data_IF_387214186319
#
_entry.id   IF_387214186319
#
_cell.length_a   1.000
_cell.length_b   1.000
_cell.length_c   1.000
_cell.angle_alpha   90.00
_cell.angle_beta   90.00
_cell.angle_gamma   90.00
#
_symmetry.space_group_name_H-M   'P 1'
#
loop_
_entity.id
_entity.type
_entity.pdbx_description
1 polymer ?
#
# COMPACT_ATOMS: atom_id res chain seq x y z
N UNK A 1 -3.51 22.27 -7.85
CA UNK A 1 -3.50 20.97 -7.81
C UNK A 1 -4.29 19.87 -8.06
N UNK A 2 -4.22 18.85 -8.55
CA UNK A 2 -5.89 18.22 -8.60
C UNK A 2 -5.81 17.68 -7.28
N UNK A 3 -6.81 17.68 -6.70
CA UNK A 3 -7.36 17.20 -5.33
C UNK A 3 -7.15 15.64 -5.41
N UNK A 4 -7.38 14.80 -6.52
CA UNK A 4 -7.72 13.60 -6.83
C UNK A 4 -6.59 13.06 -7.56
N UNK A 5 -6.01 12.04 -7.07
CA UNK A 5 -4.68 11.45 -7.75
C UNK A 5 -4.94 10.40 -9.06
N UNK A 6 -4.90 10.56 -10.03
CA UNK A 6 -5.36 9.68 -11.12
C UNK A 6 -4.10 9.17 -11.40
N UNK A 7 -4.03 7.86 -11.37
CA UNK A 7 -2.82 6.62 -11.44
C UNK A 7 -2.37 7.04 -13.08
N UNK A 8 -1.28 7.23 -13.17
CA UNK A 8 -0.62 7.47 -14.84
C UNK A 8 -0.27 5.69 -15.40
N UNK A 9 -0.09 5.23 -14.69
CA UNK A 9 -0.10 3.10 -15.56
C UNK A 9 -0.73 2.60 -14.45
N UNK A 10 -0.78 1.10 -15.31
CA UNK A 10 -1.35 -0.09 -14.72
C UNK A 10 -0.11 -1.30 -14.24
N UNK A 11 0.88 -0.58 -14.15
CA UNK A 11 1.76 -1.79 -14.24
C UNK A 11 2.09 -2.19 -12.58
N UNK A 12 1.87 -3.52 -12.16
CA UNK A 12 1.82 -3.44 -10.67
C UNK A 12 -0.12 -3.93 -10.65
N UNK A 13 -0.65 -3.70 -11.09
CA UNK A 13 -2.08 -3.80 -11.13
C UNK A 13 -2.72 -5.34 -10.63
N UNK A 14 -1.73 -6.21 -11.12
CA UNK A 14 -1.94 -7.73 -10.79
C UNK A 14 -2.71 -8.37 -9.56
N UNK A 15 -2.14 -7.48 -8.36
CA UNK A 15 -2.45 -7.94 -6.99
C UNK A 15 -1.40 -8.27 -6.84
N UNK A 16 -1.06 -8.90 -5.58
CA UNK A 16 -0.21 -9.70 -4.43
C UNK A 16 -0.29 -10.82 -4.41
N UNK A 17 -1.53 -11.45 -4.74
CA UNK A 17 -1.70 -12.96 -4.35
C UNK A 17 -1.54 -13.78 -5.75
N UNK A 18 -2.26 -13.31 -7.08
CA UNK A 18 -1.82 -13.37 -8.24
C UNK A 18 -0.20 -13.94 -8.66
N UNK A 19 0.34 -12.57 -8.04
CA UNK A 19 1.47 -12.62 -8.57
C UNK A 19 2.69 -14.21 -7.63
N UNK A 20 1.77 -14.25 -6.20
CA UNK A 20 2.43 -15.59 -5.35
C UNK A 20 2.14 -16.38 -5.48
N UNK A 21 0.70 -17.00 -6.41
CA UNK A 21 0.19 -18.13 -7.25
C UNK A 21 1.06 -18.23 -8.06
N UNK A 22 1.03 -17.44 -9.29
CA UNK A 22 2.01 -17.83 -10.68
C UNK A 22 3.25 -18.30 -9.92
N UNK A 23 4.07 -17.19 -8.82
CA UNK A 23 5.70 -17.90 -8.74
C UNK A 23 5.54 -19.24 -8.27
N UNK A 24 4.40 -19.89 -7.40
CA UNK A 24 4.53 -20.95 -7.02
C UNK A 24 3.77 -22.18 -8.28
N UNK A 25 2.92 -22.04 -8.65
CA UNK A 25 2.87 -22.62 -10.18
C UNK A 25 4.10 -22.71 -10.62
N UNK A 26 4.98 -22.00 -11.27
CA UNK A 26 6.43 -21.50 -11.55
C UNK A 26 7.38 -22.74 -10.91
N UNK A 27 7.21 -22.72 -9.46
CA UNK A 27 8.37 -23.49 -8.69
C UNK A 27 7.74 -25.11 -9.02
N UNK A 28 6.44 -25.39 -9.30
CA UNK A 28 5.77 -26.57 -9.39
C UNK A 28 5.94 -27.10 -10.47
N UNK A 29 6.64 -26.21 -11.58
CA UNK A 29 7.34 -26.86 -12.78
C UNK A 29 6.34 -26.17 -14.13
N UNK A 30 5.98 -25.34 -13.68
CA UNK A 30 4.63 -24.72 -14.93
C UNK A 30 5.58 -23.51 -15.54
N UNK A 31 5.65 -23.90 -16.92
CA UNK A 31 6.17 -22.84 -17.17
C UNK A 31 5.52 -21.02 -17.31
N UNK A 32 6.27 -20.11 -17.61
CA UNK A 32 6.09 -18.76 -17.36
C UNK A 32 5.58 -18.30 -17.91
N UNK A 33 5.26 -18.84 -19.24
CA UNK A 33 4.23 -18.48 -20.31
C UNK A 33 2.88 -18.77 -20.12
N UNK A 34 2.86 -20.34 -19.39
CA UNK A 34 1.51 -20.86 -19.25
C UNK A 34 0.66 -19.93 -17.76
N UNK A 35 1.38 -19.74 -16.92
CA UNK A 35 0.78 -19.01 -15.54
C UNK A 35 0.79 -17.40 -16.20
N UNK A 36 1.32 -17.12 -16.49
CA UNK A 36 1.30 -15.71 -17.33
C UNK A 36 -0.15 -15.13 -17.87
N UNK A 37 -0.50 -16.17 -18.25
CA UNK A 37 -2.01 -16.69 -19.33
C UNK A 37 -3.14 -16.34 -18.39
N UNK A 38 -2.38 -17.63 -17.13
CA UNK A 38 -3.75 -17.84 -16.09
C UNK A 38 -4.10 -16.38 -15.34
N UNK A 39 -3.47 -16.13 -14.67
CA UNK A 39 -3.56 -15.48 -13.70
C UNK A 39 -3.09 -13.79 -13.58
N UNK A 40 -2.35 -13.68 -15.14
CA UNK A 40 -2.62 -11.90 -15.94
C UNK A 40 -1.05 -11.46 -15.70
N UNK A 41 -0.48 -11.90 -14.45
CA UNK A 41 0.93 -11.38 -14.61
C UNK A 41 1.90 -11.23 -15.52
N UNK A 42 2.53 -10.39 -16.01
CA UNK A 42 3.60 -10.28 -17.52
C UNK A 42 4.34 -11.10 -17.41
N UNK A 43 5.06 -11.77 -18.30
CA UNK A 43 6.48 -12.97 -18.63
C UNK A 43 7.75 -12.03 -17.83
N UNK A 44 7.53 -10.90 -17.79
CA UNK A 44 9.02 -10.30 -17.82
C UNK A 44 9.21 -10.00 -16.05
N UNK A 45 7.83 -9.33 -15.40
CA UNK A 45 7.87 -9.36 -14.17
C UNK A 45 7.83 -10.78 -13.35
N UNK A 46 7.37 -11.73 -13.93
CA UNK A 46 7.68 -12.96 -13.73
C UNK A 46 8.83 -13.85 -13.27
N UNK A 47 10.10 -12.93 -14.15
CA UNK A 47 11.40 -14.01 -14.82
C UNK A 47 11.91 -13.14 -13.45
N UNK A 48 11.71 -11.82 -13.46
CA UNK A 48 12.28 -10.71 -12.70
C UNK A 48 12.49 -11.58 -11.22
N UNK A 49 11.09 -11.68 -10.72
CA UNK A 49 10.79 -12.09 -9.46
C UNK A 49 11.21 -13.42 -9.26
N UNK A 50 11.31 -14.25 -10.19
CA UNK A 50 11.89 -15.64 -10.02
C UNK A 50 13.69 -15.51 -10.32
N UNK A 51 14.37 -14.85 -10.59
CA UNK A 51 16.04 -14.32 -10.78
C UNK A 51 16.26 -13.25 -9.48
N UNK A 52 15.48 -12.93 -8.59
CA UNK A 52 15.69 -11.97 -7.65
C UNK A 52 16.20 -10.98 -7.97
N UNK A 53 15.96 -10.23 -9.28
CA UNK A 53 16.08 -9.37 -9.96
C UNK A 53 15.44 -7.97 -9.46
N UNK A 54 14.51 -8.22 -7.97
CA UNK A 54 13.87 -7.31 -7.38
C UNK A 54 13.99 -6.88 -6.30
N UNK A 55 13.91 -5.84 -5.20
CA UNK A 55 14.58 -5.85 -4.15
C UNK A 55 13.55 -6.66 -3.60
N UNK A 56 12.02 -7.07 -2.96
CA UNK A 56 11.28 -7.38 -2.67
C UNK A 56 10.48 -8.71 -3.38
N UNK A 57 11.17 -9.78 -3.40
CA UNK A 57 10.31 -10.90 -3.96
C UNK A 57 8.60 -11.17 -3.68
N UNK A 58 8.14 -11.11 -4.95
CA UNK A 58 6.91 -11.62 -4.15
C UNK A 58 5.90 -10.40 -4.14
N UNK A 59 6.42 -9.56 -3.81
CA UNK A 59 5.74 -8.03 -2.84
C UNK A 59 5.19 -7.14 -4.65
N UNK A 60 4.72 -6.64 -4.65
CA UNK A 60 3.68 -5.27 -5.82
C UNK A 60 4.39 -4.14 -5.60
N UNK A 61 5.14 -3.91 -4.41
CA UNK A 61 5.44 -2.89 -4.06
C UNK A 61 5.93 -1.72 -5.11
N UNK A 62 5.89 -1.07 -5.65
CA UNK A 62 6.55 0.11 -6.66
C UNK A 62 7.25 1.12 -6.21
N UNK A 63 8.37 1.47 -6.80
CA UNK A 63 8.80 2.45 -6.17
C UNK A 63 9.44 2.42 -4.63
N UNK A 64 10.87 3.79 -4.25
CA UNK A 64 10.83 3.56 -2.88
C UNK A 64 9.77 3.89 -1.74
N UNK A 65 8.72 5.26 -2.15
CA UNK A 65 8.07 5.85 -1.26
C UNK A 65 6.90 4.28 -0.52
N UNK A 66 7.49 4.70 0.64
CA UNK A 66 6.35 3.45 1.14
C UNK A 66 5.66 4.29 2.00
N UNK A 67 3.82 3.80 2.13
CA UNK A 67 3.16 4.35 3.43
C UNK A 67 3.84 3.96 4.92
N UNK A 68 3.96 4.43 5.79
CA UNK A 68 4.84 5.11 6.62
C UNK A 68 3.79 4.97 7.85
N UNK A 69 2.57 5.61 7.62
CA UNK A 69 1.29 4.63 8.47
C UNK A 69 0.82 3.52 8.15
N UNK A 70 0.58 2.47 9.00
CA UNK A 70 -0.22 1.90 8.84
C UNK A 70 -2.16 1.88 8.60
N UNK A 71 -2.28 0.96 7.54
CA UNK A 71 -4.03 1.84 7.47
C UNK A 71 -5.16 1.61 8.91
N UNK A 72 -4.51 0.41 9.79
CA UNK A 72 -5.44 0.68 10.99
C UNK A 72 -5.22 1.86 11.60
N UNK A 73 -4.21 2.92 11.87
CA UNK A 73 -3.62 3.77 12.63
C UNK A 73 -3.93 5.13 11.48
N UNK A 74 -4.15 5.09 10.42
CA UNK A 74 -4.85 6.10 9.51
C UNK A 74 -6.11 6.18 9.72
N UNK A 75 -7.03 4.68 9.54
CA UNK A 75 -8.64 5.02 9.96
C UNK A 75 -8.43 5.60 11.37
N UNK A 76 -7.99 5.08 12.51
CA UNK A 76 -7.92 5.62 13.92
C UNK A 76 -7.64 6.93 14.01
N UNK A 77 -6.96 8.07 13.07
CA UNK A 77 -6.93 9.09 12.81
C UNK A 77 -7.82 9.91 12.22
N UNK A 78 -8.40 9.31 11.11
CA UNK A 78 -10.00 9.55 10.35
C UNK A 78 -10.91 9.71 11.04
N UNK A 79 -11.08 8.64 12.48
CA UNK A 79 -12.57 8.26 12.93
C UNK A 79 -12.04 9.74 14.42
N UNK A 80 -11.00 9.90 14.93
CA UNK A 80 -10.71 10.88 15.75
C UNK A 80 -10.98 12.50 15.26
N UNK A 81 -10.77 13.18 13.89
CA UNK A 81 -10.97 13.85 13.42
C UNK A 81 -11.79 14.29 13.02
N UNK A 82 -12.89 13.35 12.78
CA UNK A 82 -14.63 13.37 12.64
C UNK A 82 -14.89 13.45 13.89
N UNK A 83 -14.78 12.57 14.87
CA UNK A 83 -14.97 13.14 16.32
C UNK A 83 -15.08 14.63 17.18
N UNK A 84 -13.61 15.03 16.44
CA UNK A 84 -13.34 16.36 16.89
C UNK A 84 -14.02 17.42 16.25
N UNK A 85 -14.24 17.61 14.86
CA UNK A 85 -15.37 18.17 14.11
C UNK A 85 -16.71 18.41 14.55
N UNK A 86 -16.98 16.96 15.40
CA UNK A 86 -18.20 17.22 15.88
C UNK A 86 -18.44 17.92 16.98
N UNK A 87 -17.68 17.90 17.58
CA UNK A 87 -17.41 18.29 18.95
C UNK A 87 -16.84 20.08 19.37
N UNK A 88 -17.12 20.76 17.83
CA UNK A 88 -17.18 21.73 17.44
C UNK A 88 -15.54 22.05 17.53
N UNK A 89 -14.41 21.23 17.49
CA UNK A 89 -13.26 21.32 17.20
C UNK A 89 -12.25 21.33 16.37
N UNK A 90 -13.15 21.80 15.48
CA UNK A 90 -12.80 21.46 14.13
C UNK A 90 -11.35 21.74 13.70
N UNK A 91 -10.45 21.23 13.14
CA UNK A 91 -8.79 20.98 12.94
C UNK A 91 -8.85 21.19 11.82
N UNK A 92 -8.38 22.87 11.35
CA UNK A 92 -8.40 23.55 9.82
C UNK A 92 -6.89 22.79 9.51
N UNK A 93 -6.35 22.98 7.90
CA UNK A 93 -4.84 22.59 8.01
C UNK A 93 -3.87 23.75 8.18
N UNK A 94 -4.06 24.17 9.15
CA UNK A 94 -3.02 25.34 9.84
C UNK A 94 -2.75 24.85 11.16
N UNK A 95 -3.64 24.25 11.39
CA UNK A 95 -3.65 23.38 13.03
C UNK A 95 -2.38 22.00 12.70
N UNK A 96 -0.93 22.36 13.62
CA UNK A 96 0.11 22.13 13.44
C UNK A 96 -0.24 20.32 13.87
N UNK A 97 0.01 19.11 13.38
CA UNK A 97 -0.12 17.85 14.07
C UNK A 97 0.78 17.64 15.14
N UNK A 98 1.78 18.45 15.37
CA UNK A 98 2.49 18.08 16.84
C UNK A 98 2.02 19.28 17.50
N UNK A 99 0.94 20.03 17.79
CA UNK A 99 0.11 20.83 18.88
C UNK A 99 -0.69 19.90 19.12
N UNK A 100 -1.42 18.79 18.51
CA UNK A 100 -2.75 18.14 18.52
C UNK A 100 -2.69 17.02 19.21
N UNK A 101 -1.31 16.13 19.25
CA UNK A 101 -0.98 14.42 19.39
C UNK A 101 0.05 14.32 20.32
N UNK A 102 -0.25 13.91 21.27
CA UNK A 102 0.45 13.35 21.83
C UNK A 102 0.25 11.67 21.55
N UNK A 103 1.66 10.78 21.14
CA UNK A 103 1.25 9.98 20.36
C UNK A 103 2.20 8.77 21.64
N UNK A 104 1.40 8.21 22.28
CA UNK A 104 1.89 7.07 23.72
C UNK A 104 1.55 5.84 23.28
N UNK A 105 2.51 5.19 23.76
CA UNK A 105 2.19 3.38 23.52
C UNK A 105 0.31 3.01 23.58
N UNK A 106 -0.45 3.69 24.07
CA UNK A 106 -1.80 3.45 24.50
C UNK A 106 -2.97 4.07 23.61
N UNK A 107 -2.36 5.10 22.85
CA UNK A 107 -3.58 5.79 22.22
C UNK A 107 -3.11 7.10 21.57
N UNK A 108 -3.55 8.12 20.96
CA UNK A 108 -3.33 9.44 20.83
C UNK A 108 -4.09 10.22 21.79
N UNK A 109 -3.51 11.04 22.49
CA UNK A 109 -4.31 11.83 23.95
C UNK A 109 -4.10 13.42 23.09
N UNK A 110 -5.12 13.79 23.06
CA UNK A 110 -5.37 15.58 23.05
C UNK A 110 -3.95 16.00 24.06
N UNK A 111 -3.56 16.81 23.76
CA UNK A 111 -3.22 17.92 25.25
C UNK A 111 -3.67 18.51 25.75
#
# INVERSE_FOLDING_TARGET
MPRVYKRKSTRGSYGEKALQDDLQAIRNGESVRSTSKQYGVPCRTLRRHRDGKVAKPKATTLGRFQPQLNAKYEAMIVTQIQAMERALFGLTTNDSPRQIWNVDETGITTV
#
